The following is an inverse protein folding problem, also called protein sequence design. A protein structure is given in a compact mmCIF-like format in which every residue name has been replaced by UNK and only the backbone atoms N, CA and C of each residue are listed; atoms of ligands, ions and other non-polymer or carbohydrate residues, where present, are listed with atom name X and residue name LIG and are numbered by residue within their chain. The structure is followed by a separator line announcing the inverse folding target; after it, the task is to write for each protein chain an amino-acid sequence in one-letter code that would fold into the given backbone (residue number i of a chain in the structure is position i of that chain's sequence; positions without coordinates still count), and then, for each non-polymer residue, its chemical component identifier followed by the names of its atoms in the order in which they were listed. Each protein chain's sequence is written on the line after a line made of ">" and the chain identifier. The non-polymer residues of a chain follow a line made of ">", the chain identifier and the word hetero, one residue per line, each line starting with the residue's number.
data_IF_819065210343
#
_entry.id   IF_819065210343
#
_cell.length_a   1.000
_cell.length_b   1.000
_cell.length_c   1.000
_cell.angle_alpha   90.00
_cell.angle_beta   90.00
_cell.angle_gamma   90.00
#
_symmetry.space_group_name_H-M   'P 1'
#
loop_
_entity.id
_entity.type
_entity.pdbx_description
1 polymer ?
#
# COMPACT_ATOMS: atom_id res chain seq x y z
N UNK A 1 -0.68 27.08 11.86
CA UNK A 1 -1.80 26.34 11.32
C UNK A 1 -1.80 24.94 10.89
N UNK A 2 -1.96 23.97 11.30
CA UNK A 2 -2.19 22.60 11.34
C UNK A 2 -3.61 22.41 9.87
N UNK A 3 -3.50 22.21 8.49
CA UNK A 3 -4.76 22.14 7.73
C UNK A 3 -5.50 20.96 8.62
N UNK A 4 -6.91 21.25 8.45
CA UNK A 4 -7.50 20.37 9.13
C UNK A 4 -7.77 19.16 8.05
N UNK A 5 -7.39 17.54 8.32
CA UNK A 5 -7.65 17.10 6.75
C UNK A 5 -9.13 16.52 6.94
N UNK A 6 -9.44 16.46 5.61
CA UNK A 6 -11.05 15.64 5.75
C UNK A 6 -11.26 15.12 4.77
N UNK A 7 -11.45 13.87 4.88
CA UNK A 7 -11.55 12.29 3.98
C UNK A 7 -13.09 11.52 4.21
N UNK A 8 -12.90 10.95 3.36
CA UNK A 8 -14.18 9.55 3.35
C UNK A 8 -13.62 9.27 4.01
N UNK A 9 -14.57 8.21 4.85
CA UNK A 9 -14.24 6.21 4.64
C UNK A 9 -13.69 5.65 3.71
N UNK A 10 -14.25 6.02 2.51
CA UNK A 10 -14.19 5.12 1.42
C UNK A 10 -12.74 5.60 0.55
N UNK A 11 -12.38 6.88 1.10
CA UNK A 11 -11.06 7.35 0.53
C UNK A 11 -9.91 6.63 0.71
N UNK A 12 -10.19 6.44 2.49
CA UNK A 12 -9.71 5.78 3.44
C UNK A 12 -9.21 4.11 3.36
N UNK A 13 -10.22 3.54 3.19
CA UNK A 13 -10.74 1.96 2.50
C UNK A 13 -9.80 1.84 1.32
N UNK A 14 -10.17 2.84 0.01
CA UNK A 14 -9.40 2.99 -1.34
C UNK A 14 -8.14 2.96 -1.37
N UNK A 15 -7.44 4.03 -0.34
CA UNK A 15 -6.01 4.69 -0.16
C UNK A 15 -5.28 2.93 0.17
N UNK A 16 -5.96 2.96 1.23
CA UNK A 16 -5.54 1.57 1.79
C UNK A 16 -5.25 0.46 1.77
N UNK A 17 -6.33 0.06 0.64
CA UNK A 17 -6.21 -1.08 -0.73
C UNK A 17 -5.07 -0.75 -1.44
N UNK A 18 -5.15 0.07 -1.94
CA UNK A 18 -4.06 0.99 -3.35
C UNK A 18 -2.92 0.69 -3.01
N UNK A 19 -2.53 0.78 -1.43
CA UNK A 19 -1.10 1.23 -1.13
C UNK A 19 -0.60 0.01 -0.83
N UNK A 20 -1.80 -1.22 -0.37
CA UNK A 20 -1.46 -2.46 -0.09
C UNK A 20 -1.18 -2.92 -1.54
N UNK A 21 -1.88 -3.00 -2.70
CA UNK A 21 -1.50 -3.33 -4.40
C UNK A 21 -0.46 -3.04 -4.69
N UNK A 22 0.18 -1.97 -4.13
CA UNK A 22 1.70 -1.29 -4.95
C UNK A 22 2.37 -1.72 -4.32
N UNK A 23 2.93 -2.09 -2.73
CA UNK A 23 3.53 -2.80 -1.71
C UNK A 23 3.90 -3.97 -2.55
N UNK A 24 2.80 -5.04 -3.16
CA UNK A 24 2.57 -6.27 -3.41
C UNK A 24 3.25 -6.37 -4.90
N UNK A 25 3.20 -5.36 -5.93
CA UNK A 25 3.60 -5.08 -6.82
C UNK A 25 5.33 -4.94 -6.84
N UNK A 26 5.76 -4.19 -5.88
CA UNK A 26 7.12 -4.00 -5.76
C UNK A 26 7.81 -5.36 -4.75
N UNK A 27 7.08 -6.18 -4.13
CA UNK A 27 7.31 -7.52 -3.43
C UNK A 27 7.74 -8.42 -4.99
N UNK A 28 8.70 -8.89 -5.17
CA UNK A 28 9.36 -9.78 -5.54
C UNK A 28 10.29 -9.28 -7.37
N UNK A 29 10.10 -8.21 -7.26
CA UNK A 29 11.15 -7.10 -8.36
C UNK A 29 12.24 -7.35 -8.26
N UNK A 30 12.61 -7.94 -7.19
CA UNK A 30 14.13 -7.84 -6.61
C UNK A 30 14.14 -9.20 -7.49
N UNK A 31 13.64 -10.06 -7.64
CA UNK A 31 13.91 -11.44 -8.70
C UNK A 31 13.99 -11.37 -10.03
N UNK A 32 12.93 -9.65 -10.32
CA UNK A 32 13.24 -9.55 -12.40
C UNK A 32 14.25 -9.82 -12.91
N UNK A 33 15.83 -9.32 -12.22
CA UNK A 33 17.17 -9.51 -12.49
C UNK A 33 17.49 -10.84 -12.99
N UNK A 34 16.98 -11.83 -11.72
CA UNK A 34 17.37 -13.22 -12.20
C UNK A 34 17.38 -13.69 -13.32
N UNK A 35 15.81 -13.43 -13.87
CA UNK A 35 15.24 -13.28 -15.49
C UNK A 35 16.37 -13.31 -16.68
N UNK A 36 16.53 -12.06 -16.18
CA UNK A 36 17.60 -11.31 -17.67
C UNK A 36 18.79 -11.89 -17.24
N UNK A 37 19.07 -13.03 -18.05
CA UNK A 37 20.41 -13.71 -18.35
C UNK A 37 21.64 -12.67 -19.39
N UNK A 38 23.04 -13.03 -19.72
CA UNK A 38 24.14 -12.45 -20.60
C UNK A 38 22.94 -12.75 -21.99
N UNK A 39 22.16 -13.70 -21.96
CA UNK A 39 21.51 -14.21 -23.57
C UNK A 39 20.62 -13.22 -23.86
N UNK A 40 19.60 -12.43 -22.71
CA UNK A 40 18.64 -12.04 -22.76
C UNK A 40 19.10 -10.07 -23.03
N UNK A 41 20.56 -9.78 -22.12
CA UNK A 41 20.73 -8.76 -22.33
C UNK A 41 21.98 -8.59 -23.29
N UNK A 42 21.85 -9.60 -24.08
CA UNK A 42 23.29 -8.99 -25.71
C UNK A 42 24.69 -8.59 -24.84
N UNK A 43 24.74 -7.71 -23.52
CA UNK A 43 26.15 -7.51 -23.62
C UNK A 43 26.22 -7.52 -22.01
N UNK A 44 27.73 -8.10 -21.53
CA UNK A 44 28.44 -8.33 -20.39
C UNK A 44 28.05 -7.01 -19.65
N UNK A 45 28.90 -6.28 -19.89
CA UNK A 45 28.82 -5.60 -18.69
C UNK A 45 27.43 -4.66 -18.34
N UNK A 46 26.59 -4.61 -19.58
CA UNK A 46 25.32 -3.85 -19.50
C UNK A 46 24.65 -5.20 -18.21
N UNK A 47 24.29 -6.01 -18.42
CA UNK A 47 24.00 -6.91 -17.44
C UNK A 47 24.99 -7.26 -15.81
N UNK A 48 26.01 -6.78 -15.93
CA UNK A 48 26.75 -6.55 -14.84
C UNK A 48 26.14 -5.35 -13.81
N UNK A 49 26.36 -4.28 -15.12
CA UNK A 49 25.76 -2.45 -14.75
C UNK A 49 24.23 -2.71 -14.14
N UNK A 50 23.35 -3.82 -14.80
CA UNK A 50 21.72 -3.60 -13.97
C UNK A 50 21.33 -4.70 -12.97
N UNK A 51 22.34 -5.66 -12.66
CA UNK A 51 22.66 -6.49 -11.65
C UNK A 51 22.94 -5.40 -10.19
N UNK A 52 24.34 -4.76 -10.47
CA UNK A 52 24.85 -3.85 -9.55
C UNK A 52 23.93 -3.33 -8.79
N UNK A 53 22.97 -1.90 -10.29
CA UNK A 53 21.70 -1.08 -10.04
C UNK A 53 20.45 -2.20 -8.95
N UNK A 54 20.22 -3.34 -9.44
CA UNK A 54 19.39 -3.81 -8.81
C UNK A 54 19.51 -4.37 -7.21
N UNK A 55 20.65 -4.78 -7.05
CA UNK A 55 21.26 -5.27 -5.75
C UNK A 55 21.14 -4.25 -5.01
N UNK A 56 21.90 -2.53 -5.37
CA UNK A 56 22.10 -1.65 -4.70
C UNK A 56 20.65 -0.95 -4.55
N UNK A 57 19.67 -1.49 -5.29
CA UNK A 57 18.69 -0.88 -4.78
C UNK A 57 17.78 -1.23 -3.85
N UNK A 58 17.88 -2.80 -3.65
CA UNK A 58 16.96 -3.76 -2.43
C UNK A 58 16.67 -2.77 -1.52
N UNK A 59 17.42 -2.58 -0.78
CA UNK A 59 17.67 -1.74 0.51
C UNK A 59 16.45 -0.20 0.22
N UNK A 60 16.52 0.52 -0.59
CA UNK A 60 15.73 1.21 -0.81
C UNK A 60 14.36 0.98 -0.84
N UNK A 61 14.02 -0.44 -1.99
CA UNK A 61 13.16 -0.87 -2.18
C UNK A 61 12.25 -1.58 -0.83
N UNK A 62 13.23 -2.16 -0.24
CA UNK A 62 12.37 -2.71 0.93
C UNK A 62 11.57 -1.94 2.19
N UNK A 63 12.44 -0.80 2.33
CA UNK A 63 12.27 0.56 3.36
C UNK A 63 11.01 1.43 2.65
N UNK A 64 10.85 1.21 1.31
CA UNK A 64 9.65 1.65 0.49
C UNK A 64 8.29 0.50 0.96
N UNK A 65 8.75 -0.30 0.22
CA UNK A 65 7.62 -1.30 0.54
C UNK A 65 7.23 -1.45 2.10
N UNK A 66 7.97 -1.28 3.18
CA UNK A 66 7.53 -0.91 4.72
C UNK A 66 6.54 0.05 5.12
N UNK A 67 6.85 1.50 4.32
CA UNK A 67 6.82 2.49 4.81
C UNK A 67 5.18 1.92 4.28
N UNK A 68 5.01 1.99 2.68
CA UNK A 68 4.15 1.83 2.10
C UNK A 68 2.80 0.70 2.92
N UNK A 69 2.94 -0.20 2.92
CA UNK A 69 2.50 -1.20 3.95
C UNK A 69 1.81 -0.59 5.19
N UNK A 70 2.74 0.17 5.88
CA UNK A 70 2.47 0.88 7.14
C UNK A 70 0.88 1.41 7.03
N UNK A 71 1.80 2.43 5.88
CA UNK A 71 0.07 3.77 5.34
C UNK A 71 -0.86 3.49 4.58
N UNK A 72 -0.57 2.18 4.36
CA UNK A 72 -2.00 1.55 3.71
C UNK A 72 -2.69 0.52 5.19
N UNK A 73 -1.93 -0.42 6.07
CA UNK A 73 -2.58 -0.75 6.87
C UNK A 73 -3.71 0.49 8.17
N UNK A 74 -2.68 1.17 8.30
CA UNK A 74 -3.19 2.73 9.06
C UNK A 74 -4.42 3.08 8.64
N UNK A 75 -4.54 3.86 7.11
CA UNK A 75 -5.56 4.32 6.57
C UNK A 75 -6.59 3.15 6.10
N UNK A 76 -6.14 1.92 5.71
CA UNK A 76 -7.23 1.04 5.37
C UNK A 76 -8.21 0.80 7.14
N UNK A 77 -7.21 0.23 8.50
CA UNK A 77 -8.07 0.26 9.40
C UNK A 77 -8.68 1.47 10.04
N UNK A 78 -8.61 3.06 9.69
CA UNK A 78 -8.86 4.14 9.83
C UNK A 78 -10.71 4.33 9.58
N UNK A 79 -10.14 3.61 8.00
CA UNK A 79 -11.80 3.52 7.14
C UNK A 79 -12.61 2.47 8.09
N UNK A 80 -12.00 1.11 8.38
CA UNK A 80 -12.75 0.54 9.14
C UNK A 80 -13.55 0.65 10.34
N UNK A 81 -12.68 1.27 11.34
CA UNK A 81 -13.43 1.49 12.31
C UNK A 81 -14.37 3.17 12.14
N UNK A 82 -14.00 3.95 11.21
CA UNK A 82 -15.28 5.25 11.13
C UNK A 82 -16.19 4.53 10.89
N UNK A 83 -16.22 3.52 9.78
CA UNK A 83 -17.34 2.62 9.42
C UNK A 83 -18.30 2.20 10.22
N UNK A 84 -17.71 1.63 11.13
CA UNK A 84 -18.18 0.59 12.14
C UNK A 84 -19.41 1.41 12.86
N UNK A 85 -18.13 2.82 13.69
CA UNK A 85 -18.81 3.92 14.62
C UNK A 85 -19.78 4.69 13.75
N UNK A 86 -20.18 4.71 12.52
CA UNK A 86 -20.80 5.65 11.96
C UNK A 86 -22.21 4.45 12.30
N UNK A 87 -21.80 2.54 11.90
CA UNK A 87 -22.90 1.51 11.60
C UNK A 87 -23.90 1.99 13.11
N UNK A 88 -23.21 1.96 13.78
CA UNK A 88 -23.37 1.83 15.24
C UNK A 88 -24.09 2.81 15.49
N UNK A 89 -24.06 3.95 15.62
CA UNK A 89 -24.60 5.33 15.72
C UNK A 89 -25.91 5.20 14.73
N UNK A 90 -25.97 4.97 13.15
CA UNK A 90 -27.12 4.91 12.62
C UNK A 90 -28.25 3.66 13.48
N UNK A 91 -27.58 2.83 13.90
CA UNK A 91 -28.53 1.86 14.39
C UNK A 91 -29.34 1.85 15.76
N UNK A 92 -28.50 2.54 16.73
CA UNK A 92 -28.66 3.44 18.00
C UNK A 92 -30.14 4.86 17.74
N UNK A 93 -29.64 5.69 16.39
CA UNK A 93 -30.40 6.87 16.39
C UNK A 93 -31.29 5.71 16.03
N UNK A 94 -31.66 5.01 14.37
CA UNK A 94 -32.83 4.69 13.88
C UNK A 94 -33.95 3.13 14.59
N UNK A 95 -32.92 2.57 15.22
CA UNK A 95 -33.49 1.71 16.53
C UNK A 95 -33.91 2.27 17.37
N UNK A 96 -34.09 3.31 17.55
CA UNK A 96 -35.01 4.61 18.88
C UNK A 96 -36.23 4.68 18.35
N UNK A 97 -36.21 5.08 16.58
CA UNK A 97 -37.58 5.31 15.83
C UNK A 97 -38.37 4.49 16.24
N UNK A 98 -37.91 3.21 15.99
CA UNK A 98 -38.85 2.06 15.53
C UNK A 98 -39.76 1.23 16.83
N UNK A 99 -40.00 2.13 18.18
CA UNK A 99 -39.88 2.04 19.62
C UNK A 99 -41.49 2.85 19.85
N UNK A 100 -41.46 3.44 18.85
CA UNK A 100 -43.10 4.39 18.65
C UNK A 100 -44.38 4.04 17.83
#
# INVERSE_FOLDING_TARGET
>A
MSKRLRVSTDDLHTAGVGLRTVATEFEGLDKLMDSYDRRTVGHNLLQERLQEFSDGWNDNRDKMIEEIKGLGEIAKTAGEAYTEIDTELYKALVGKDKKK
#
